data_IF_573117800007
#
_entry.id   IF_573117800007
#
_cell.length_a   1.000
_cell.length_b   1.000
_cell.length_c   1.000
_cell.angle_alpha   90.00
_cell.angle_beta   90.00
_cell.angle_gamma   90.00
#
_symmetry.space_group_name_H-M   'P 1'
#
loop_
_entity.id
_entity.type
_entity.pdbx_description
1 polymer ?
#
# COMPACT_ATOMS: atom_id res chain seq x y z
N UNK A 1 -48.87 -8.51 -17.72
CA UNK A 1 -48.12 -9.72 -17.00
C UNK A 1 -46.13 -8.88 -17.22
N UNK A 2 -46.26 -8.65 -18.60
CA UNK A 2 -45.55 -7.94 -18.87
C UNK A 2 -44.78 -6.53 -17.82
N UNK A 3 -45.61 -6.14 -17.61
CA UNK A 3 -44.63 -4.69 -16.70
C UNK A 3 -44.35 -4.87 -15.31
N UNK A 4 -45.03 -6.09 -14.50
CA UNK A 4 -44.68 -6.42 -13.37
C UNK A 4 -43.31 -6.90 -13.45
N UNK A 5 -43.10 -8.14 -14.23
CA UNK A 5 -41.66 -9.24 -14.73
C UNK A 5 -40.67 -7.69 -14.81
N UNK A 6 -41.47 -6.78 -16.03
CA UNK A 6 -39.82 -5.59 -16.04
C UNK A 6 -39.47 -5.02 -14.83
N UNK A 7 -40.52 -4.71 -13.76
CA UNK A 7 -40.33 -3.88 -12.29
C UNK A 7 -39.94 -5.24 -11.70
N UNK A 8 -40.07 -6.11 -11.39
CA UNK A 8 -38.88 -6.93 -10.91
C UNK A 8 -37.91 -7.09 -10.87
N UNK A 9 -37.30 -7.53 -12.26
CA UNK A 9 -35.90 -7.23 -13.09
C UNK A 9 -34.81 -6.01 -12.86
N UNK A 10 -35.90 -5.05 -12.63
CA UNK A 10 -35.39 -3.85 -12.13
C UNK A 10 -35.01 -3.45 -11.24
N UNK A 11 -35.43 -4.33 -10.20
CA UNK A 11 -35.26 -3.85 -8.30
C UNK A 11 -34.26 -5.43 -8.15
N UNK A 12 -34.49 -5.92 -8.88
CA UNK A 12 -33.40 -7.35 -8.32
C UNK A 12 -31.79 -7.16 -8.80
N UNK A 13 -31.68 -6.05 -9.96
CA UNK A 13 -30.42 -5.55 -10.41
C UNK A 13 -30.32 -4.49 -9.95
N UNK A 14 -31.13 -3.46 -8.93
CA UNK A 14 -30.72 -2.47 -8.83
C UNK A 14 -30.37 -3.01 -6.97
N UNK A 15 -31.14 -4.16 -5.98
CA UNK A 15 -30.61 -4.87 -5.21
C UNK A 15 -29.13 -5.57 -5.21
N UNK A 16 -29.09 -6.29 -6.08
CA UNK A 16 -27.79 -6.78 -6.43
C UNK A 16 -26.75 -5.90 -6.76
N UNK A 17 -26.26 -5.02 -7.08
CA UNK A 17 -26.35 -3.21 -7.59
C UNK A 17 -25.65 -3.09 -6.22
N UNK A 18 -26.56 -2.85 -5.26
CA UNK A 18 -26.29 -2.37 -4.32
C UNK A 18 -25.50 -3.15 -3.13
N UNK A 19 -25.69 -4.87 -3.32
CA UNK A 19 -25.28 -5.49 -2.58
C UNK A 19 -23.56 -5.95 -3.52
N UNK A 20 -23.45 -5.40 -4.57
CA UNK A 20 -22.27 -5.66 -4.92
C UNK A 20 -21.44 -4.70 -4.30
N UNK A 21 -21.90 -3.30 -4.11
CA UNK A 21 -21.33 -1.90 -3.45
C UNK A 21 -20.90 -2.16 -2.44
N UNK A 22 -21.56 -2.45 -1.62
CA UNK A 22 -21.25 -2.50 -0.15
C UNK A 22 -20.07 -3.41 -0.32
N UNK A 23 -20.11 -4.89 -0.43
CA UNK A 23 -19.00 -6.45 -0.61
C UNK A 23 -18.19 -5.52 -1.36
N UNK A 24 -17.91 -4.28 -2.09
CA UNK A 24 -16.31 -3.63 -2.53
C UNK A 24 -16.22 -2.76 -1.58
N UNK A 25 -17.13 -2.06 -1.06
CA UNK A 25 -16.78 -1.57 0.41
C UNK A 25 -16.10 -2.26 1.44
N UNK A 26 -16.41 -3.00 1.47
CA UNK A 26 -16.43 -3.97 2.47
C UNK A 26 -14.56 -4.31 2.39
N UNK A 27 -14.17 -4.92 1.54
CA UNK A 27 -13.34 -5.46 0.69
C UNK A 27 -12.06 -4.50 0.39
N UNK A 28 -12.76 -3.10 0.00
CA UNK A 28 -11.65 -1.46 0.31
C UNK A 28 -11.06 -1.70 1.34
N UNK A 29 -11.96 -1.60 2.51
CA UNK A 29 -11.81 -1.27 3.77
C UNK A 29 -10.95 -1.98 4.33
N UNK A 30 -10.88 -3.56 4.08
CA UNK A 30 -10.00 -4.85 4.74
C UNK A 30 -8.75 -4.32 4.05
N UNK A 31 -8.60 -3.71 2.83
CA UNK A 31 -7.24 -3.91 1.96
C UNK A 31 -6.80 -2.64 2.97
N UNK A 32 -7.33 -1.45 2.98
CA UNK A 32 -6.50 -0.30 3.74
C UNK A 32 -6.20 -0.43 5.38
N UNK A 33 -6.54 -1.69 6.10
CA UNK A 33 -6.26 -2.05 7.36
C UNK A 33 -4.93 -2.80 7.15
N UNK A 34 -5.19 -3.88 6.27
CA UNK A 34 -3.44 -4.38 5.65
C UNK A 34 -3.04 -3.37 5.54
N UNK A 35 -2.88 -2.60 4.45
CA UNK A 35 -2.30 -1.56 3.84
C UNK A 35 -1.22 -1.02 5.15
N UNK A 36 -2.41 -0.15 6.10
CA UNK A 36 -1.34 0.15 7.72
C UNK A 36 -0.24 -0.74 8.29
N UNK A 37 -0.87 -2.25 8.35
CA UNK A 37 0.16 -3.61 9.50
C UNK A 37 0.97 -3.32 8.46
N UNK A 38 1.22 -3.74 7.23
CA UNK A 38 2.51 -3.74 5.87
C UNK A 38 2.88 -2.49 6.20
N UNK A 39 2.83 -1.53 6.05
CA UNK A 39 3.80 -0.46 5.99
C UNK A 39 4.01 0.20 7.40
N UNK A 40 3.94 -0.57 9.24
CA UNK A 40 4.24 -0.15 9.80
C UNK A 40 5.55 -1.72 10.03
N UNK A 41 5.60 -2.52 9.57
CA UNK A 41 6.19 -3.83 9.07
C UNK A 41 7.18 -3.16 8.39
N UNK A 42 6.50 -2.58 7.35
CA UNK A 42 8.30 -2.11 6.21
C UNK A 42 9.05 -0.66 6.90
N UNK A 43 8.22 0.02 7.57
CA UNK A 43 8.90 1.04 8.42
C UNK A 43 9.78 0.60 9.73
N UNK A 44 9.54 -0.88 10.44
CA UNK A 44 10.07 -1.48 11.38
C UNK A 44 11.42 -1.65 10.37
N UNK A 45 11.55 -2.52 9.32
CA UNK A 45 12.37 -2.77 9.23
C UNK A 45 13.39 -1.93 8.70
N UNK A 46 12.99 -1.11 8.02
CA UNK A 46 13.73 0.10 7.13
C UNK A 46 14.34 1.47 8.33
N UNK A 47 13.74 1.06 9.56
CA UNK A 47 14.22 1.92 11.02
C UNK A 47 15.67 0.92 11.63
N UNK A 48 15.74 -0.05 11.69
CA UNK A 48 16.55 -1.28 12.26
C UNK A 48 17.51 -1.18 10.89
N UNK A 49 17.64 -0.79 9.54
CA UNK A 49 18.45 -0.65 8.85
C UNK A 49 19.41 0.66 9.14
N UNK A 50 18.36 1.85 9.43
CA UNK A 50 19.18 3.22 9.58
C UNK A 50 19.43 2.99 11.09
N UNK A 51 19.19 2.81 12.12
CA UNK A 51 19.74 2.33 13.29
C UNK A 51 21.40 1.78 13.33
N UNK A 52 20.78 0.42 12.45
CA UNK A 52 22.48 -0.04 12.05
C UNK A 52 23.64 0.81 11.38
N UNK A 53 22.95 1.73 10.82
CA UNK A 53 23.88 2.45 9.67
C UNK A 53 24.50 3.31 10.97
N UNK A 54 23.70 4.53 11.81
CA UNK A 54 23.71 4.96 12.58
C UNK A 54 24.96 4.77 14.20
N UNK A 55 25.18 3.29 14.04
CA UNK A 55 25.55 2.73 14.97
C UNK A 55 27.36 1.96 14.56
N UNK A 56 26.89 2.20 13.35
CA UNK A 56 28.69 1.72 12.66
C UNK A 56 28.54 -0.03 12.86
N UNK A 57 26.92 -0.63 13.09
CA UNK A 57 26.97 -1.90 13.16
C UNK A 57 27.66 -2.87 12.55
N UNK A 58 28.27 -4.26 12.48
CA UNK A 58 28.92 -5.17 11.45
C UNK A 58 28.10 -5.89 10.67
N UNK A 59 26.76 -5.73 10.90
CA UNK A 59 25.36 -6.29 10.40
C UNK A 59 24.80 -5.91 9.67
N UNK A 60 25.28 -4.28 9.39
CA UNK A 60 24.07 -3.39 8.42
C UNK A 60 24.39 -3.91 7.03
N UNK A 61 24.74 -4.39 6.22
CA UNK A 61 24.50 -4.97 4.93
C UNK A 61 23.00 -6.64 5.47
N UNK A 62 23.27 -6.77 6.42
CA UNK A 62 21.93 -8.11 6.68
C UNK A 62 20.73 -6.57 6.54
N UNK A 63 20.81 -6.05 7.47
CA UNK A 63 20.05 -5.30 7.58
C UNK A 63 19.33 -4.58 6.45
N UNK A 64 20.13 -4.01 5.23
CA UNK A 64 19.78 -3.43 4.27
C UNK A 64 19.50 -4.69 3.44
N UNK A 65 19.44 -5.71 3.60
CA UNK A 65 18.92 -6.60 2.67
C UNK A 65 17.54 -6.99 3.20
N UNK A 66 17.32 -6.92 4.45
CA UNK A 66 16.06 -7.39 5.40
C UNK A 66 15.54 -6.05 5.18
N UNK A 67 15.51 -4.76 4.96
CA UNK A 67 14.96 -3.37 4.33
C UNK A 67 14.15 -3.92 3.24
N UNK A 68 15.71 -4.02 2.35
CA UNK A 68 15.14 -3.73 0.63
C UNK A 68 13.98 -5.09 0.63
N UNK A 69 14.06 -6.23 1.02
CA UNK A 69 13.33 -7.56 1.26
C UNK A 69 11.91 -6.87 1.66
N UNK A 70 11.78 -6.19 2.34
CA UNK A 70 10.66 -5.84 3.26
C UNK A 70 9.92 -4.83 2.17
N UNK A 71 10.79 -4.09 1.26
CA UNK A 71 10.09 -3.35 0.58
C UNK A 71 9.42 -3.40 -0.78
N UNK A 72 10.00 -5.04 -1.32
CA UNK A 72 9.87 -4.79 -2.22
C UNK A 72 8.57 -6.56 -2.12
N UNK A 73 8.63 -6.93 -0.97
CA UNK A 73 7.29 -7.60 -0.72
C UNK A 73 6.30 -7.24 -0.27
N UNK A 74 6.36 -5.88 0.17
CA UNK A 74 5.46 -4.83 0.36
C UNK A 74 4.89 -3.76 -0.54
N UNK A 75 5.35 -3.72 -1.91
CA UNK A 75 5.54 -3.43 -2.75
C UNK A 75 4.62 -4.25 -3.74
N UNK A 76 5.13 -5.46 -4.10
CA UNK A 76 4.22 -6.42 -4.45
C UNK A 76 3.26 -6.79 -4.09
N UNK A 77 2.65 -6.38 -2.72
CA UNK A 77 1.41 -6.54 -1.99
C UNK A 77 0.41 -5.43 -2.74
N UNK A 78 1.02 -4.36 -2.53
CA UNK A 78 0.44 -3.09 -2.94
C UNK A 78 -0.62 -3.41 -4.63
N UNK A 79 0.77 -3.86 -5.68
CA UNK A 79 0.13 -4.30 -7.03
C UNK A 79 -0.62 -5.24 -7.01
N UNK A 80 -0.45 -6.31 -6.14
CA UNK A 80 -1.78 -7.25 -6.46
C UNK A 80 -3.22 -7.22 -5.82
N UNK A 81 -3.59 -6.03 -4.72
CA UNK A 81 -4.40 -5.57 -4.74
C UNK A 81 -5.15 -3.94 -4.90
N UNK A 82 -4.44 -3.26 -5.78
CA UNK A 82 -4.69 -2.26 -6.34
C UNK A 82 -5.63 -2.27 -7.85
N UNK A 83 -6.18 -3.25 -7.94
CA UNK A 83 -7.21 -3.26 -9.26
C UNK A 83 -8.57 -3.40 -8.34
N UNK A 84 -8.44 -3.83 -7.08
CA UNK A 84 -9.73 -3.85 -6.27
C UNK A 84 -10.39 -2.47 -5.15
N UNK A 85 -9.70 -1.51 -5.93
CA UNK A 85 -9.21 -0.39 -5.21
C UNK A 85 -10.29 0.76 -6.02
N UNK A 86 -10.55 1.99 -5.57
CA UNK A 86 -11.53 3.44 -5.89
C UNK A 86 -10.09 3.80 -6.99
N UNK A 87 -10.17 4.09 -7.87
CA UNK A 87 -8.98 4.96 -8.73
C UNK A 87 -7.90 5.41 -8.30
N UNK A 88 -8.58 6.00 -7.09
CA UNK A 88 -7.80 7.57 -6.44
C UNK A 88 -6.83 6.39 -5.56
N UNK A 89 -7.14 5.31 -4.34
CA UNK A 89 -6.34 4.72 -3.78
C UNK A 89 -5.82 3.71 -4.73
N UNK A 90 -6.25 3.45 -5.83
CA UNK A 90 -5.22 2.41 -7.00
C UNK A 90 -4.11 3.01 -7.00
N UNK A 91 -4.37 4.35 -7.32
CA UNK A 91 -3.45 5.04 -8.00
C UNK A 91 -2.05 5.24 -6.59
N UNK A 92 -2.58 5.62 -5.74
CA UNK A 92 -2.06 5.83 -4.26
C UNK A 92 -0.99 4.64 -4.59
N UNK A 93 -1.74 3.93 -4.33
CA UNK A 93 -0.66 1.83 -3.99
C UNK A 93 0.44 1.69 -5.08
N UNK A 94 -0.29 2.30 -6.53
CA UNK A 94 0.61 1.81 -7.24
C UNK A 94 2.03 3.21 -7.41
N UNK A 95 1.40 4.46 -6.85
CA UNK A 95 2.88 5.10 -6.40
C UNK A 95 3.84 4.52 -5.53
N UNK A 96 3.01 4.25 -3.92
CA UNK A 96 3.92 3.99 -3.12
C UNK A 96 4.58 2.29 -3.83
N UNK A 97 3.58 1.56 -4.51
CA UNK A 97 4.79 0.29 -4.38
C UNK A 97 5.79 0.96 -5.53
N UNK A 98 6.17 1.60 -6.28
CA UNK A 98 7.13 2.30 -7.46
C UNK A 98 8.04 2.87 -6.14
N UNK A 99 7.84 3.73 -5.10
CA UNK A 99 8.71 4.19 -4.93
C UNK A 99 9.61 3.49 -3.40
N UNK A 100 8.92 2.27 -3.40
CA UNK A 100 9.11 0.83 -2.44
C UNK A 100 10.18 0.27 -2.89
N UNK A 101 9.84 0.51 -4.53
CA UNK A 101 11.19 -0.25 -5.43
C UNK A 101 12.40 -0.12 -5.10
N UNK A 102 12.25 1.52 -5.86
CA UNK A 102 12.93 2.48 -6.18
C UNK A 102 13.92 2.32 -4.60
N UNK A 103 12.86 2.25 -3.65
CA UNK A 103 13.93 2.51 -1.93
C UNK A 103 14.52 1.58 -1.85
N UNK A 104 14.14 0.30 -2.23
CA UNK A 104 15.32 -1.49 -2.13
C UNK A 104 16.76 -0.88 -3.12
N UNK A 105 16.51 -0.42 -4.25
CA UNK A 105 17.81 -0.21 -4.92
C UNK A 105 18.51 0.21 -4.26
N UNK A 106 18.24 1.74 -3.63
CA UNK A 106 18.78 2.45 -3.22
C UNK A 106 19.23 2.05 -1.83
N UNK A 107 18.94 1.18 -0.72
CA UNK A 107 18.74 0.65 0.44
C UNK A 107 20.36 -0.04 0.11
N UNK A 108 20.00 -0.46 -1.15
CA UNK A 108 21.16 -1.98 -1.80
C UNK A 108 22.44 -1.82 -2.32
N UNK A 109 21.97 -0.39 -2.54
CA UNK A 109 23.41 0.58 -3.27
C UNK A 109 24.31 1.35 -2.48
N UNK A 110 25.28 2.11 -3.19
CA UNK A 110 26.43 3.01 -2.57
C UNK A 110 25.30 4.18 -1.98
N UNK A 111 25.42 5.09 -1.09
CA UNK A 111 24.39 6.56 -1.19
C UNK A 111 24.21 7.86 -0.26
N UNK A 112 23.92 8.33 -0.59
CA UNK A 112 23.84 9.70 0.70
C UNK A 112 22.91 9.19 1.72
N UNK A 113 23.63 9.97 2.95
CA UNK A 113 21.96 10.00 4.07
C UNK A 113 20.96 11.16 3.22
N UNK A 114 21.18 11.86 2.38
CA UNK A 114 19.91 12.43 1.49
C UNK A 114 19.35 12.11 0.92
N UNK A 115 19.61 10.94 0.24
CA UNK A 115 18.89 9.94 -0.54
C UNK A 115 18.09 9.06 0.22
N UNK A 116 18.64 8.67 1.49
CA UNK A 116 17.49 8.00 2.30
C UNK A 116 16.25 8.78 2.91
N UNK A 117 16.64 10.07 3.30
CA UNK A 117 15.84 11.05 3.72
C UNK A 117 14.94 10.93 2.35
N UNK A 118 15.43 11.42 1.29
CA UNK A 118 14.30 11.80 0.42
C UNK A 118 13.68 10.81 0.30
N UNK A 119 13.69 9.25 0.32
CA UNK A 119 12.71 8.16 -0.19
C UNK A 119 11.76 8.39 0.50
N UNK A 120 12.32 8.27 1.94
CA UNK A 120 11.74 8.03 3.13
C UNK A 120 10.21 9.20 3.41
N UNK A 121 11.23 10.56 3.64
CA UNK A 121 10.09 11.10 3.20
C UNK A 121 9.28 10.96 2.18
N UNK A 122 9.15 10.76 1.15
CA UNK A 122 8.40 10.78 0.07
C UNK A 122 7.36 9.33 0.58
N UNK A 123 8.06 8.17 0.79
CA UNK A 123 7.15 7.59 1.59
C UNK A 123 6.09 7.96 2.04
N UNK A 124 6.42 8.49 3.38
CA UNK A 124 5.82 8.45 4.55
C UNK A 124 4.21 9.81 3.75
N UNK A 125 4.78 10.30 2.76
CA UNK A 125 3.54 11.13 2.19
C UNK A 125 2.75 10.52 1.60
N UNK A 126 3.01 9.26 0.87
CA UNK A 126 2.37 8.54 0.34
C UNK A 126 1.26 7.78 1.02
N UNK A 127 2.29 7.13 2.07
CA UNK A 127 1.25 6.51 3.36
C UNK A 127 0.35 7.37 3.69
N UNK A 128 0.73 8.87 4.27
CA UNK A 128 -0.45 9.25 4.95
C UNK A 128 -1.36 9.95 3.65
N UNK A 129 -1.34 10.16 2.40
CA UNK A 129 -2.43 10.20 1.32
C UNK A 129 -3.09 8.89 1.39
N UNK A 130 -2.80 8.06 1.48
CA UNK A 130 -3.13 6.48 1.30
C UNK A 130 -4.40 6.22 2.88
N UNK A 131 -4.15 6.75 3.89
CA UNK A 131 -4.37 7.06 5.35
C UNK A 131 -5.74 7.62 5.11
N UNK A 132 -5.09 9.15 4.61
CA UNK A 132 -6.30 9.88 4.66
C UNK A 132 -7.31 9.23 3.65
N UNK A 133 -7.03 9.28 2.39
CA UNK A 133 -8.04 8.59 1.20
C UNK A 133 -8.87 7.03 1.89
N UNK A 134 -8.38 6.31 2.79
CA UNK A 134 -9.18 5.43 3.58
C UNK A 134 -9.68 5.77 4.63
N UNK A 135 -9.17 6.27 5.37
CA UNK A 135 -10.35 7.36 5.89
C UNK A 135 -11.53 7.57 6.11
N UNK A 136 -11.94 8.04 4.49
CA UNK A 136 -12.95 8.62 3.75
C UNK A 136 -13.78 7.73 3.07
N UNK A 137 -13.16 6.65 3.25
CA UNK A 137 -14.45 5.60 2.43
C UNK A 137 -15.37 5.13 3.80
#
# INVERSE_FOLDING_TARGET
MAAYQSEVSISMAAASSSKAAADAAEAAFAICEEAVSRSKNDVVAFNAYVDAGNHGETDLRAEASAAASSARETASWFDSVASELPTQLSGLFAELAANLRSSAVVIESDHSADEINSISDTSNSIRKSIFDECGSL
#
